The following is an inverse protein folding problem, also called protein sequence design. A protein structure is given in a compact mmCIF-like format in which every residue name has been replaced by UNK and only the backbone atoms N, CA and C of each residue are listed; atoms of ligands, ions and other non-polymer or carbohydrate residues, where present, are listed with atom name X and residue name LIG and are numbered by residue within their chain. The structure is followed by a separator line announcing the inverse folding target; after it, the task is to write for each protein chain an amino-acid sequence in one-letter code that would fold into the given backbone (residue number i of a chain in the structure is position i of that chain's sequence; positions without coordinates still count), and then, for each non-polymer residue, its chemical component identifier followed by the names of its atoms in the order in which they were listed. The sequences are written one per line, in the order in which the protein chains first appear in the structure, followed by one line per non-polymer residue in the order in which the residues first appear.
data_IF_730274476789
#
_entry.id   IF_730274476789
#
_cell.length_a   1.000
_cell.length_b   1.000
_cell.length_c   1.000
_cell.angle_alpha   90.00
_cell.angle_beta   90.00
_cell.angle_gamma   90.00
#
_symmetry.space_group_name_H-M   'P 1'
#
loop_
_entity.id
_entity.type
_entity.pdbx_description
1 polymer ?
#
# COMPACT_ATOMS: atom_id res chain seq x y z
N UNK A 1 -32.47 -29.94 21.35
CA UNK A 1 -31.86 -29.34 19.54
C UNK A 1 -31.67 -28.51 19.32
N UNK A 2 -32.56 -27.24 19.76
CA UNK A 2 -32.34 -25.87 19.64
C UNK A 2 -31.37 -24.96 20.04
N UNK A 3 -31.16 -25.75 21.20
CA UNK A 3 -30.00 -25.03 21.98
C UNK A 3 -28.31 -25.51 21.26
N UNK A 4 -28.49 -26.45 20.79
CA UNK A 4 -27.16 -27.64 19.96
C UNK A 4 -27.03 -26.59 18.76
N UNK A 5 -28.12 -26.12 18.00
CA UNK A 5 -27.77 -26.01 16.70
C UNK A 5 -27.56 -24.09 16.91
N UNK A 6 -27.68 -23.46 17.82
CA UNK A 6 -27.35 -21.91 18.15
C UNK A 6 -25.92 -22.24 18.39
N UNK A 7 -24.97 -22.81 19.27
CA UNK A 7 -23.73 -23.33 19.43
C UNK A 7 -23.03 -22.78 18.54
N UNK A 8 -23.29 -23.84 17.91
CA UNK A 8 -22.86 -24.43 16.30
C UNK A 8 -22.93 -22.78 15.73
N UNK A 9 -23.50 -22.61 15.80
CA UNK A 9 -23.87 -21.44 14.63
C UNK A 9 -22.89 -20.14 15.03
N UNK A 10 -22.79 -20.05 16.30
CA UNK A 10 -22.12 -18.99 17.40
C UNK A 10 -20.57 -19.46 17.31
N UNK A 11 -20.04 -20.77 17.24
CA UNK A 11 -18.62 -21.04 17.30
C UNK A 11 -18.57 -20.62 15.80
N UNK A 12 -19.15 -20.88 15.22
CA UNK A 12 -18.86 -20.61 13.79
C UNK A 12 -18.06 -19.39 13.27
N UNK A 13 -19.75 -18.38 13.68
CA UNK A 13 -19.53 -17.27 13.27
C UNK A 13 -17.91 -16.32 14.33
N UNK A 14 -17.63 -17.29 15.59
CA UNK A 14 -16.57 -16.91 16.34
C UNK A 14 -15.00 -17.44 15.52
N UNK A 15 -14.88 -18.30 14.41
CA UNK A 15 -14.21 -18.78 13.67
C UNK A 15 -14.04 -18.32 12.72
N UNK A 16 -14.97 -17.34 11.66
CA UNK A 16 -14.85 -16.61 10.83
C UNK A 16 -14.79 -15.19 11.13
N UNK A 17 -15.01 -14.82 12.45
CA UNK A 17 -14.33 -13.85 13.04
C UNK A 17 -12.56 -13.43 13.24
N UNK A 18 -12.10 -14.58 13.41
CA UNK A 18 -10.89 -15.02 13.92
C UNK A 18 -9.66 -15.48 13.01
N UNK A 19 -10.74 -15.61 11.27
CA UNK A 19 -9.57 -15.95 10.00
C UNK A 19 -9.60 -14.67 9.27
N UNK A 20 -9.16 -14.02 10.07
CA UNK A 20 -8.41 -12.55 9.45
C UNK A 20 -6.61 -13.06 9.01
N UNK A 21 -6.41 -13.56 7.94
CA UNK A 21 -5.06 -13.78 7.50
C UNK A 21 -4.77 -12.20 6.80
N UNK A 22 -3.15 -11.55 7.79
CA UNK A 22 -2.87 -10.48 7.04
C UNK A 22 -1.82 -10.96 6.61
N UNK A 23 -1.64 -10.95 4.74
CA UNK A 23 -0.40 -10.96 3.97
C UNK A 23 -0.30 -9.69 4.02
N UNK A 24 1.35 -9.94 4.00
CA UNK A 24 2.33 -8.35 3.87
C UNK A 24 1.60 -7.69 2.26
N UNK A 25 0.90 -6.58 2.38
CA UNK A 25 0.80 -5.56 0.62
C UNK A 25 2.23 -5.00 0.94
N UNK A 26 1.71 -4.76 -0.95
CA UNK A 26 2.48 -3.26 -1.19
C UNK A 26 2.39 -2.41 -0.60
N UNK A 27 3.50 -1.32 -0.94
CA UNK A 27 3.34 -0.08 0.50
C UNK A 27 2.24 0.80 -0.38
N UNK A 28 1.79 1.65 0.54
CA UNK A 28 0.91 2.17 0.06
C UNK A 28 0.63 3.73 -1.04
N UNK A 29 2.23 3.66 -1.85
CA UNK A 29 2.75 4.59 -2.46
C UNK A 29 2.82 3.51 -3.60
N UNK A 30 2.35 2.25 -3.51
CA UNK A 30 2.58 1.93 -4.75
C UNK A 30 2.47 2.21 -6.27
N UNK A 31 1.09 2.82 -6.22
CA UNK A 31 0.89 3.27 -7.53
C UNK A 31 0.46 5.16 -7.29
N UNK A 32 0.48 5.96 -7.94
CA UNK A 32 0.57 6.92 -8.85
C UNK A 32 -0.54 7.23 -7.78
N UNK A 33 -1.55 6.95 -8.02
CA UNK A 33 -2.94 7.47 -7.19
C UNK A 33 -2.78 7.53 -5.63
N UNK A 34 -1.55 6.75 -5.36
CA UNK A 34 -1.39 6.61 -3.78
C UNK A 34 -0.62 7.01 -3.37
N UNK A 35 0.38 8.54 -4.26
CA UNK A 35 1.60 8.93 -4.12
C UNK A 35 1.30 9.61 -2.25
N UNK A 36 2.52 9.09 -1.97
CA UNK A 36 2.57 9.94 -0.39
C UNK A 36 3.22 11.55 -0.94
N UNK A 37 2.49 12.78 -0.36
CA UNK A 37 2.07 14.23 -0.46
C UNK A 37 3.22 14.37 0.76
N UNK A 38 4.42 15.03 -0.26
CA UNK A 38 5.77 15.85 0.69
C UNK A 38 4.80 17.65 0.58
N UNK A 39 4.98 18.22 1.23
CA UNK A 39 4.50 19.67 1.43
C UNK A 39 5.70 20.07 1.99
N UNK A 40 5.93 21.44 1.33
CA UNK A 40 6.81 22.58 1.45
C UNK A 40 7.25 22.51 3.43
N UNK A 41 6.36 22.62 4.26
CA UNK A 41 6.72 22.68 5.05
C UNK A 41 7.35 21.35 5.80
N UNK A 42 7.25 20.35 5.22
CA UNK A 42 7.30 18.92 5.41
C UNK A 42 9.60 18.82 5.06
N UNK A 43 9.93 19.98 4.65
CA UNK A 43 11.17 20.09 4.04
C UNK A 43 12.16 20.57 5.42
N UNK A 44 13.59 19.91 5.75
CA UNK A 44 13.77 18.69 4.99
C UNK A 44 12.83 17.30 4.86
N UNK A 45 12.51 16.70 4.04
CA UNK A 45 11.61 15.14 3.92
C UNK A 45 12.43 14.29 4.12
N UNK A 46 12.66 13.23 5.06
CA UNK A 46 13.10 11.98 4.73
C UNK A 46 11.82 11.13 5.16
N UNK A 47 12.06 9.69 4.53
CA UNK A 47 11.35 8.72 4.64
C UNK A 47 12.41 7.16 4.57
N UNK A 48 11.84 6.57 5.43
CA UNK A 48 12.09 5.38 5.41
C UNK A 48 11.14 4.03 5.36
N UNK A 49 11.18 3.46 3.94
CA UNK A 49 9.77 2.59 3.59
C UNK A 49 10.27 1.30 3.29
N UNK A 50 9.88 -0.36 3.48
CA UNK A 50 10.32 -1.38 2.67
C UNK A 50 9.32 -1.46 1.21
N UNK A 51 10.16 -1.21 0.01
CA UNK A 51 9.65 -1.43 -1.36
C UNK A 51 9.43 -2.81 -1.64
N UNK A 52 10.00 -3.90 -0.99
CA UNK A 52 10.31 -5.36 -0.95
C UNK A 52 8.74 -5.67 -2.08
N UNK A 53 7.43 -5.71 -1.36
CA UNK A 53 6.17 -5.95 -2.35
C UNK A 53 5.42 -4.66 -3.06
N UNK A 54 5.95 -3.37 -3.37
CA UNK A 54 6.08 -2.72 -4.63
C UNK A 54 6.04 -3.51 -5.57
N UNK A 55 4.99 -2.93 -6.88
CA UNK A 55 5.40 -3.45 -8.04
C UNK A 55 4.95 -2.60 -9.38
N UNK A 56 5.36 -2.81 -10.76
CA UNK A 56 5.23 -1.91 -11.55
C UNK A 56 3.81 -1.78 -12.33
N UNK A 57 3.86 -0.97 -12.65
CA UNK A 57 2.38 0.05 -13.69
C UNK A 57 2.56 -0.10 -14.93
N UNK A 58 1.60 -0.23 -15.40
CA UNK A 58 1.57 -0.05 -16.98
C UNK A 58 1.51 1.50 -17.46
N UNK A 59 0.79 2.20 -16.17
CA UNK A 59 1.26 3.44 -17.05
C UNK A 59 2.67 4.40 -15.72
N UNK A 60 3.80 3.49 -15.56
CA UNK A 60 4.66 4.05 -14.81
C UNK A 60 5.92 4.80 -15.93
N UNK A 61 6.13 6.08 -16.13
CA UNK A 61 7.66 6.55 -16.73
C UNK A 61 8.65 5.18 -17.55
N UNK A 62 8.40 5.24 -18.95
CA UNK A 62 9.24 4.08 -19.38
C UNK A 62 10.95 4.90 -18.69
N UNK A 63 11.45 3.75 -17.86
CA UNK A 63 13.19 4.26 -17.27
C UNK A 63 13.90 3.92 -18.33
N UNK A 64 14.82 5.02 -18.89
CA UNK A 64 15.74 4.54 -20.31
C UNK A 64 16.81 4.11 -19.95
N UNK A 65 16.52 4.24 -18.61
CA UNK A 65 18.25 3.36 -17.80
C UNK A 65 17.98 2.11 -16.93
N UNK A 66 17.58 1.03 -17.85
CA UNK A 66 17.34 0.03 -17.28
C UNK A 66 16.75 -1.15 -18.70
N UNK A 67 17.64 -0.76 -19.65
CA UNK A 67 16.91 -2.02 -20.66
C UNK A 67 15.81 -2.05 -20.96
N UNK A 68 14.79 -1.16 -20.80
CA UNK A 68 13.23 -0.76 -20.77
C UNK A 68 12.45 -2.18 -19.51
N UNK A 69 13.06 -2.48 -18.64
CA UNK A 69 12.84 -3.28 -17.29
C UNK A 69 12.50 -1.86 -16.40
N UNK A 70 11.10 -1.92 -16.52
CA UNK A 70 10.36 -0.95 -15.36
C UNK A 70 10.88 -2.16 -14.31
N UNK A 71 11.22 -1.31 -13.31
CA UNK A 71 11.67 -1.83 -11.85
C UNK A 71 10.05 -1.60 -10.79
N UNK A 72 10.15 -2.35 -9.04
CA UNK A 72 8.77 -1.66 -8.68
C UNK A 72 9.09 -0.25 -8.68
N UNK A 73 8.13 0.56 -8.31
CA UNK A 73 7.84 2.15 -7.97
C UNK A 73 7.48 2.29 -7.04
N UNK A 74 7.73 3.17 -6.42
CA UNK A 74 6.79 3.70 -5.50
C UNK A 74 6.54 5.74 -5.82
N UNK A 75 5.81 6.18 -5.55
CA UNK A 75 5.27 7.58 -5.76
C UNK A 75 5.45 8.42 -4.73
N UNK A 76 5.39 9.99 -4.70
CA UNK A 76 5.46 11.34 -3.83
C UNK A 76 5.13 12.12 -4.93
N UNK A 77 4.22 13.20 -4.38
CA UNK A 77 3.67 14.07 -4.95
C UNK A 77 4.91 15.49 -4.17
N UNK A 78 5.35 16.45 -5.07
CA UNK A 78 5.88 17.71 -4.00
C UNK A 78 4.94 19.29 -3.99
N UNK A 79 4.48 19.62 -3.29
CA UNK A 79 4.08 20.86 -3.48
C UNK A 79 4.67 22.06 -2.66
N UNK A 80 5.51 23.20 -3.74
CA UNK A 80 6.46 23.87 -3.11
C UNK A 80 4.93 25.05 -2.01
N UNK A 81 5.79 25.42 -1.28
CA UNK A 81 4.62 26.26 0.07
C UNK A 81 4.86 27.85 -1.56
N UNK A 82 6.09 27.76 -2.14
CA UNK A 82 6.00 29.46 -2.83
C UNK A 82 6.60 29.46 -3.94
N UNK A 83 6.17 29.68 -5.10
CA UNK A 83 6.97 29.61 -6.48
C UNK A 83 8.14 30.89 -6.87
N UNK A 84 8.47 30.34 -7.12
CA UNK A 84 9.80 31.58 -7.15
C UNK A 84 9.48 32.59 -8.09
#
# INVERSE_FOLDING_TARGET
MKSLSTIFLFCAAVVLLLSSTMFAQAPANDECAGAIAVTGASLPYTNSQNTRLATPNGTDPSLTCADGGGGKTVWYTFTPDETR
#
